data_IF_685600953392
#
_entry.id   IF_685600953392
#
_cell.length_a   1.000
_cell.length_b   1.000
_cell.length_c   1.000
_cell.angle_alpha   90.00
_cell.angle_beta   90.00
_cell.angle_gamma   90.00
#
_symmetry.space_group_name_H-M   'P 1'
#
loop_
_entity.id
_entity.type
_entity.pdbx_description
1 polymer ?
#
# COMPACT_ATOMS: atom_id res chain seq x y z
N UNK A 1 3.83 -16.62 -17.72
CA UNK A 1 4.12 -15.06 -18.06
C UNK A 1 3.91 -14.75 -16.34
N UNK A 2 3.49 -15.13 -15.55
CA UNK A 2 3.99 -15.15 -14.10
C UNK A 2 5.17 -14.80 -13.28
N UNK A 3 6.22 -15.65 -14.12
CA UNK A 3 7.31 -16.07 -13.93
C UNK A 3 8.55 -14.45 -14.59
N UNK A 4 7.82 -13.95 -15.60
CA UNK A 4 8.93 -12.89 -16.21
C UNK A 4 8.94 -11.61 -15.65
N UNK A 5 8.13 -11.08 -14.82
CA UNK A 5 8.18 -10.00 -13.84
C UNK A 5 9.19 -10.20 -12.67
N UNK A 6 8.83 -11.31 -12.23
CA UNK A 6 9.60 -11.55 -11.13
C UNK A 6 11.21 -12.49 -11.34
N UNK A 7 11.54 -12.51 -12.56
CA UNK A 7 12.97 -13.16 -13.07
C UNK A 7 13.48 -11.98 -13.56
N UNK A 8 12.73 -10.86 -13.91
CA UNK A 8 13.10 -9.62 -14.13
C UNK A 8 13.58 -8.56 -12.92
N UNK A 9 12.87 -9.21 -11.75
CA UNK A 9 13.37 -8.55 -10.39
C UNK A 9 14.62 -9.45 -9.97
N UNK A 10 14.67 -10.68 -10.31
CA UNK A 10 15.94 -11.48 -10.14
C UNK A 10 16.79 -11.00 -10.45
N UNK A 11 16.85 -10.85 -11.81
CA UNK A 11 17.87 -10.29 -12.91
C UNK A 11 18.40 -9.25 -12.36
N UNK A 12 17.78 -8.30 -12.09
CA UNK A 12 17.71 -6.84 -11.04
C UNK A 12 18.08 -6.83 -9.85
N UNK A 13 17.97 -7.71 -8.70
CA UNK A 13 18.30 -7.86 -8.10
C UNK A 13 20.01 -8.09 -7.63
N UNK A 14 20.55 -8.52 -8.14
CA UNK A 14 22.24 -7.81 -8.34
C UNK A 14 22.34 -6.28 -8.88
N UNK A 15 21.68 -5.15 -8.66
CA UNK A 15 21.74 -3.81 -8.66
C UNK A 15 22.45 -3.54 -7.17
N UNK A 16 23.81 -2.71 -8.07
CA UNK A 16 24.75 -2.12 -7.21
C UNK A 16 24.38 -1.51 -6.05
N UNK A 17 25.26 -1.79 -4.82
CA UNK A 17 24.87 -1.65 -3.48
C UNK A 17 24.94 0.30 -3.51
N UNK A 18 25.34 0.71 -4.40
CA UNK A 18 25.39 2.26 -3.84
C UNK A 18 24.03 2.72 -4.42
N UNK A 19 23.32 1.95 -5.37
CA UNK A 19 22.01 2.50 -5.81
C UNK A 19 21.03 2.32 -4.66
N UNK A 20 20.96 1.43 -4.09
CA UNK A 20 20.39 1.14 -2.91
C UNK A 20 20.88 1.37 -0.83
N UNK A 21 22.05 2.63 -1.27
CA UNK A 21 22.20 3.38 -0.15
C UNK A 21 21.85 4.49 -0.38
N UNK A 22 21.15 5.40 -1.68
CA UNK A 22 20.65 6.84 -1.84
C UNK A 22 22.05 7.64 -2.58
N UNK A 23 23.19 6.61 -2.92
CA UNK A 23 24.58 7.35 -3.14
C UNK A 23 24.67 7.59 -4.64
N UNK A 24 23.27 7.87 -5.21
CA UNK A 24 23.60 8.62 -6.91
C UNK A 24 22.80 9.47 -6.84
N UNK A 25 23.58 10.72 -7.75
CA UNK A 25 22.74 11.91 -7.79
C UNK A 25 23.04 12.61 -8.78
N UNK A 26 21.73 12.97 -9.79
CA UNK A 26 21.29 13.21 -11.00
C UNK A 26 20.68 14.77 -11.35
N UNK A 27 20.83 15.64 -10.36
CA UNK A 27 19.73 16.80 -10.09
C UNK A 27 20.72 17.98 -10.60
N UNK A 28 21.84 17.96 -11.25
CA UNK A 28 22.45 18.78 -12.30
C UNK A 28 23.71 18.39 -13.45
N UNK A 29 23.50 19.28 -14.27
CA UNK A 29 24.63 18.92 -15.72
C UNK A 29 25.55 18.68 -15.20
N UNK A 30 26.24 18.55 -14.13
CA UNK A 30 27.38 17.93 -13.58
C UNK A 30 27.36 16.14 -13.26
N UNK A 31 26.16 15.98 -13.04
CA UNK A 31 26.07 14.17 -13.01
C UNK A 31 26.09 13.66 -13.92
N UNK A 32 25.80 11.89 -13.82
CA UNK A 32 25.10 11.37 -12.91
C UNK A 32 26.73 11.35 -11.99
N UNK A 33 26.40 11.59 -10.63
CA UNK A 33 27.20 11.59 -9.53
C UNK A 33 26.91 10.06 -9.00
N UNK A 34 28.05 9.77 -8.38
CA UNK A 34 28.06 8.28 -7.45
C UNK A 34 29.64 8.17 -6.61
N UNK A 35 29.46 7.46 -5.60
CA UNK A 35 30.06 6.96 -4.72
C UNK A 35 30.45 5.52 -4.90
N UNK A 36 31.13 5.11 -5.86
CA UNK A 36 31.77 3.64 -5.96
C UNK A 36 32.78 2.79 -5.48
N UNK A 37 33.08 3.46 -4.37
CA UNK A 37 34.67 3.30 -3.73
C UNK A 37 36.04 3.14 -4.32
N UNK A 38 35.97 3.51 -5.24
CA UNK A 38 36.87 3.42 -6.09
C UNK A 38 37.33 4.85 -6.63
N UNK A 39 36.23 5.36 -7.05
CA UNK A 39 36.55 6.88 -8.17
C UNK A 39 35.32 7.61 -7.51
N UNK A 40 35.16 8.73 -6.80
CA UNK A 40 33.96 9.25 -6.58
C UNK A 40 34.00 10.39 -7.56
N UNK A 41 33.02 10.31 -8.57
CA UNK A 41 32.87 12.15 -9.04
C UNK A 41 31.57 12.21 -8.82
N UNK A 42 32.22 13.56 -7.96
CA UNK A 42 31.19 14.72 -7.40
C UNK A 42 32.17 15.60 -7.18
N UNK A 43 31.66 16.39 -8.59
CA UNK A 43 32.48 17.84 -8.45
C UNK A 43 32.00 18.94 -7.66
N UNK A 44 30.79 18.83 -7.31
CA UNK A 44 30.23 19.80 -6.12
C UNK A 44 30.59 19.78 -4.92
N UNK A 45 30.97 18.82 -4.43
CA UNK A 45 32.18 18.54 -3.15
C UNK A 45 31.19 17.86 -2.01
N UNK A 46 29.75 17.48 -2.07
CA UNK A 46 28.52 16.91 -1.45
C UNK A 46 28.97 15.57 -1.24
N UNK A 47 29.36 15.40 0.48
CA UNK A 47 29.09 13.91 1.20
C UNK A 47 28.24 13.28 1.02
N UNK A 48 28.34 11.85 1.30
CA UNK A 48 27.86 10.75 1.08
C UNK A 48 26.33 10.83 1.62
N UNK A 49 26.74 11.29 2.98
CA UNK A 49 25.42 11.29 4.00
C UNK A 49 24.46 12.62 3.48
N UNK A 50 25.09 13.70 2.81
CA UNK A 50 24.53 14.74 2.20
C UNK A 50 23.51 14.54 1.39
N UNK A 51 24.07 13.33 0.03
CA UNK A 51 23.83 13.03 -1.09
C UNK A 51 22.48 12.15 -0.58
N UNK A 52 22.45 11.26 0.19
CA UNK A 52 21.29 9.94 0.82
C UNK A 52 20.45 11.24 1.37
N UNK A 53 20.37 11.92 2.17
CA UNK A 53 19.65 13.02 2.81
C UNK A 53 18.92 13.62 1.59
N UNK A 54 19.66 14.28 0.55
CA UNK A 54 19.25 15.26 -0.44
C UNK A 54 17.87 14.26 -1.06
N UNK A 55 18.26 12.64 -1.58
CA UNK A 55 17.46 11.58 -2.29
C UNK A 55 16.21 11.29 -1.33
N UNK A 56 16.80 11.14 0.08
CA UNK A 56 15.29 11.46 0.65
C UNK A 56 14.66 12.76 1.03
N UNK A 57 14.90 13.18 0.82
CA UNK A 57 14.18 14.71 0.51
C UNK A 57 13.44 14.61 -0.22
N UNK A 58 14.02 14.33 -1.80
CA UNK A 58 13.03 14.25 -3.19
C UNK A 58 12.27 13.24 -2.60
N UNK A 59 12.32 12.27 -2.39
CA UNK A 59 11.17 11.08 -2.24
C UNK A 59 10.40 11.61 -1.26
N UNK A 60 10.65 12.29 0.03
CA UNK A 60 9.64 12.61 0.38
C UNK A 60 8.86 13.69 0.23
N UNK A 61 9.28 14.53 -0.89
CA UNK A 61 8.75 16.31 -1.52
C UNK A 61 7.93 14.96 -2.34
N UNK A 62 8.07 13.79 -3.11
CA UNK A 62 7.42 13.63 -3.85
C UNK A 62 6.25 12.78 -3.65
N UNK A 63 6.69 12.27 -2.27
CA UNK A 63 4.76 11.49 -1.58
C UNK A 63 4.29 12.45 -1.38
N UNK A 64 4.55 14.09 -0.66
CA UNK A 64 3.86 15.07 0.02
C UNK A 64 3.18 15.61 -1.70
N UNK A 65 3.68 15.55 -2.81
CA UNK A 65 3.10 15.68 -3.80
C UNK A 65 1.58 15.04 -4.04
N UNK A 66 1.66 13.95 -3.81
CA UNK A 66 0.45 13.09 -3.97
C UNK A 66 -0.91 13.70 -3.04
N UNK A 67 -0.72 14.66 -1.91
CA UNK A 67 -1.73 15.51 -1.36
C UNK A 67 -1.46 16.94 -1.63
N UNK A 68 -0.69 17.15 -2.68
CA UNK A 68 -0.61 18.64 -3.02
C UNK A 68 -0.10 19.33 -1.91
N UNK A 69 0.75 18.57 -0.78
CA UNK A 69 1.25 19.26 -0.15
C UNK A 69 2.52 19.91 0.26
N UNK A 70 3.70 19.86 -0.98
CA UNK A 70 4.68 19.89 -1.27
C UNK A 70 4.61 21.34 -1.25
N UNK A 71 5.96 21.69 -0.59
CA UNK A 71 7.04 22.76 -0.78
C UNK A 71 8.01 22.76 -0.92
N UNK A 72 8.12 23.48 -2.28
CA UNK A 72 9.72 23.90 -3.00
C UNK A 72 11.24 23.90 -2.20
N UNK A 73 10.78 23.79 -0.41
CA UNK A 73 11.97 25.04 0.09
C UNK A 73 12.58 23.05 0.64
N UNK A 74 11.07 22.03 0.68
CA UNK A 74 12.36 20.80 1.24
C UNK A 74 13.50 20.07 0.97
N UNK A 75 13.46 20.32 -0.66
CA UNK A 75 14.95 20.00 -1.10
C UNK A 75 16.08 20.86 -0.63
N UNK A 76 16.11 21.81 -0.66
CA UNK A 76 17.18 22.12 0.23
C UNK A 76 17.41 21.82 2.07
N UNK A 77 16.71 21.11 2.45
CA UNK A 77 16.42 20.39 3.94
C UNK A 77 17.64 19.16 4.12
N UNK A 78 18.90 18.98 4.89
CA UNK A 78 19.84 18.13 5.05
C UNK A 78 19.55 17.72 6.05
N UNK A 79 19.41 17.99 7.34
CA UNK A 79 18.77 17.37 8.59
C UNK A 79 18.00 16.83 8.84
N UNK A 80 17.69 15.50 9.64
CA UNK A 80 16.60 14.19 9.73
C UNK A 80 15.63 14.49 10.21
N UNK A 81 15.56 15.54 11.49
CA UNK A 81 14.32 16.08 12.41
C UNK A 81 13.70 16.74 11.12
N UNK A 82 13.90 18.06 10.68
CA UNK A 82 13.17 18.37 9.55
C UNK A 82 12.89 17.81 8.49
N UNK A 83 13.34 17.12 7.86
CA UNK A 83 12.95 16.05 7.28
C UNK A 83 11.67 15.15 7.70
N UNK A 84 11.95 14.34 9.01
CA UNK A 84 10.48 13.57 9.35
C UNK A 84 9.36 14.93 10.29
N UNK A 85 9.58 16.01 10.25
CA UNK A 85 8.76 17.21 10.11
C UNK A 85 8.29 17.17 9.07
N UNK A 86 8.89 17.78 7.99
CA UNK A 86 8.49 17.78 6.35
C UNK A 86 7.64 16.43 5.64
N UNK A 87 7.54 15.61 6.51
CA UNK A 87 7.08 14.28 5.92
C UNK A 87 5.24 14.47 6.80
N UNK A 88 5.70 14.50 7.97
CA UNK A 88 4.66 14.81 9.37
C UNK A 88 3.34 15.93 8.61
N UNK A 89 3.49 16.88 7.38
CA UNK A 89 2.57 17.56 7.12
C UNK A 89 1.87 17.11 6.04
N UNK A 90 1.94 15.95 6.06
CA UNK A 90 0.94 15.03 5.08
C UNK A 90 -0.41 14.42 5.75
N UNK A 91 0.33 14.10 7.48
CA UNK A 91 -1.22 13.38 8.74
C UNK A 91 -2.14 14.58 8.55
N UNK A 92 -2.09 15.89 8.51
CA UNK A 92 -4.07 16.77 8.37
C UNK A 92 -4.49 15.99 7.18
N UNK A 93 -4.25 16.54 6.01
CA UNK A 93 -4.23 16.05 4.56
C UNK A 93 -5.32 14.60 4.59
N UNK A 94 -4.06 13.61 5.19
CA UNK A 94 -4.25 11.96 5.20
C UNK A 94 -5.84 11.87 5.90
N UNK A 95 -5.67 12.74 6.97
CA UNK A 95 -6.78 12.73 7.90
C UNK A 95 -7.94 13.20 7.73
N UNK A 96 -8.01 14.07 6.85
CA UNK A 96 -9.21 14.57 5.89
C UNK A 96 -9.75 13.69 4.94
N UNK A 97 -8.75 13.35 4.50
CA UNK A 97 -9.55 12.40 3.34
C UNK A 97 -9.95 11.43 3.66
N UNK A 98 -8.82 10.48 4.88
CA UNK A 98 -9.69 9.27 5.36
C UNK A 98 -11.23 9.86 5.67
N UNK A 99 -11.63 10.89 6.91
CA UNK A 99 -12.65 11.09 7.02
C UNK A 99 -13.77 11.27 5.99
N UNK A 100 -13.12 11.56 5.04
CA UNK A 100 -14.08 12.40 4.14
C UNK A 100 -14.69 10.89 3.43
N UNK A 101 -13.62 10.38 2.88
CA UNK A 101 -14.08 8.72 2.26
C UNK A 101 -14.71 7.73 2.88
N UNK A 102 -14.76 7.78 4.79
CA UNK A 102 -15.75 7.48 5.45
C UNK A 102 -16.90 7.68 5.58
N UNK A 103 -16.95 9.09 5.49
CA UNK A 103 -18.31 9.73 5.16
C UNK A 103 -18.76 9.20 4.15
N UNK A 104 -18.54 9.18 3.08
CA UNK A 104 -18.96 8.68 1.59
C UNK A 104 -19.38 7.39 1.36
N UNK A 105 -18.81 6.71 2.30
CA UNK A 105 -18.88 5.17 2.32
C UNK A 105 -19.69 4.40 3.29
N UNK A 106 -19.48 5.02 4.31
CA UNK A 106 -19.78 4.47 5.78
C UNK A 106 -21.52 3.48 5.25
N UNK A 107 -22.03 4.34 4.73
CA UNK A 107 -23.65 4.19 4.19
C UNK A 107 -23.77 2.64 3.15
N UNK A 108 -22.58 2.12 2.99
CA UNK A 108 -22.23 1.39 1.86
C UNK A 108 -21.63 -0.26 2.74
N UNK A 109 -20.99 0.22 3.85
CA UNK A 109 -19.87 -0.24 4.93
C UNK A 109 -20.57 -1.69 5.21
N UNK A 110 -20.63 -2.72 4.95
CA UNK A 110 -21.23 -3.99 5.77
C UNK A 110 -20.19 -5.21 5.75
N UNK A 111 -19.93 -5.88 6.90
CA UNK A 111 -19.13 -6.84 6.92
C UNK A 111 -19.70 -7.88 5.85
N UNK A 112 -18.65 -8.30 5.20
CA UNK A 112 -18.62 -9.27 4.29
C UNK A 112 -17.49 -9.95 3.83
N UNK A 113 -18.04 -11.16 2.69
CA UNK A 113 -17.09 -11.63 2.26
C UNK A 113 -16.88 -11.38 1.13
N UNK A 114 -15.45 -11.22 0.69
CA UNK A 114 -15.27 -10.62 -0.85
C UNK A 114 -13.80 -11.23 -1.73
N UNK A 115 -14.35 -11.29 -3.27
CA UNK A 115 -12.95 -11.78 -3.61
C UNK A 115 -11.61 -11.29 -3.64
N UNK A 116 -10.71 -11.85 -3.79
CA UNK A 116 -9.33 -11.11 -3.63
C UNK A 116 -8.79 -12.31 -4.87
N UNK A 117 -7.66 -11.62 -5.34
CA UNK A 117 -7.46 -12.24 -6.80
C UNK A 117 -7.84 -12.29 -7.95
N UNK A 118 -7.30 -12.44 -9.31
CA UNK A 118 -7.60 -12.87 -10.26
C UNK A 118 -9.03 -13.79 -10.32
N UNK A 119 -9.65 -14.59 -9.48
CA UNK A 119 -10.52 -15.48 -9.70
C UNK A 119 -11.66 -14.27 -8.86
N UNK A 120 -11.31 -12.64 -8.86
CA UNK A 120 -13.05 -12.18 -8.91
C UNK A 120 -12.59 -11.21 -10.13
N UNK A 121 -12.77 -12.24 -11.43
CA UNK A 121 -12.92 -11.72 -12.48
C UNK A 121 -14.28 -12.90 -12.87
N UNK A 122 -14.98 -12.40 -13.79
CA UNK A 122 -16.10 -12.93 -14.70
C UNK A 122 -15.68 -12.95 -16.23
N UNK A 123 -16.18 -14.34 -16.81
CA UNK A 123 -15.81 -14.54 -17.99
C UNK A 123 -17.47 -13.60 -18.80
N UNK A 124 -18.36 -14.47 -18.61
CA UNK A 124 -19.56 -13.64 -18.78
C UNK A 124 -20.19 -12.45 -18.45
N UNK A 125 -19.47 -11.69 -17.89
CA UNK A 125 -19.62 -10.38 -17.18
C UNK A 125 -18.63 -9.11 -18.37
N UNK A 126 -19.33 -8.00 -18.55
CA UNK A 126 -18.28 -6.73 -18.78
C UNK A 126 -17.34 -6.51 -16.94
N UNK A 127 -16.13 -6.89 -17.33
CA UNK A 127 -15.05 -6.64 -16.24
C UNK A 127 -14.27 -5.08 -16.66
N UNK A 128 -14.65 -3.91 -15.84
CA UNK A 128 -14.11 -2.43 -15.54
C UNK A 128 -13.11 -2.70 -14.41
N UNK A 129 -11.61 -3.01 -14.56
CA UNK A 129 -10.40 -2.86 -13.91
C UNK A 129 -10.75 -1.34 -13.16
N UNK A 130 -10.85 -1.34 -12.20
CA UNK A 130 -11.29 0.43 -11.52
C UNK A 130 -9.43 0.58 -10.43
N UNK A 131 -8.87 1.48 -11.23
CA UNK A 131 -7.79 2.03 -10.57
C UNK A 131 -7.90 3.71 -10.28
N UNK A 132 -8.89 4.16 -9.62
CA UNK A 132 -9.31 5.69 -9.63
C UNK A 132 -9.09 5.81 -8.07
N UNK A 133 -9.47 6.87 -7.73
CA UNK A 133 -9.78 7.28 -6.32
C UNK A 133 -11.25 6.60 -5.90
N UNK A 134 -11.00 6.67 -4.66
CA UNK A 134 -12.08 5.77 -3.59
C UNK A 134 -13.70 6.36 -4.22
N UNK A 135 -13.64 8.00 -4.41
CA UNK A 135 -14.83 8.62 -5.28
C UNK A 135 -15.13 8.31 -6.36
N UNK A 136 -14.05 8.31 -6.90
CA UNK A 136 -13.69 8.08 -8.70
C UNK A 136 -14.63 6.38 -9.02
N UNK A 137 -14.19 5.71 -8.53
CA UNK A 137 -14.32 3.83 -8.24
C UNK A 137 -16.31 4.11 -7.55
N UNK A 138 -16.58 4.87 -6.89
CA UNK A 138 -17.79 4.99 -6.50
C UNK A 138 -18.74 5.65 -7.17
N UNK A 139 -18.28 6.31 -7.75
CA UNK A 139 -19.29 7.63 -8.46
C UNK A 139 -19.15 6.46 -9.95
N UNK A 140 -18.76 5.41 -10.11
CA UNK A 140 -18.55 4.41 -11.41
C UNK A 140 -19.43 3.50 -11.09
N UNK A 141 -19.45 3.11 -10.00
CA UNK A 141 -20.33 1.93 -9.51
C UNK A 141 -21.96 2.63 -9.36
N UNK A 142 -22.40 3.71 -9.20
CA UNK A 142 -23.70 4.32 -9.16
C UNK A 142 -24.43 4.83 -10.28
N UNK A 143 -23.00 5.13 -11.38
CA UNK A 143 -23.22 5.04 -12.60
C UNK A 143 -23.86 3.92 -13.40
N UNK A 144 -23.03 2.93 -13.32
CA UNK A 144 -23.73 1.69 -13.50
C UNK A 144 -24.96 1.06 -13.27
N UNK A 145 -25.25 1.41 -12.65
CA UNK A 145 -26.83 1.29 -11.66
C UNK A 145 -27.42 2.37 -12.25
N UNK A 146 -27.26 3.00 -13.46
CA UNK A 146 -28.36 4.22 -13.44
C UNK A 146 -29.07 3.37 -14.89
N UNK A 147 -30.71 3.60 -15.22
CA UNK A 147 -31.27 3.11 -16.51
C UNK A 147 -30.93 3.30 -17.49
N UNK A 148 -29.93 4.50 -18.17
CA UNK A 148 -28.94 4.55 -18.83
C UNK A 148 -27.80 3.39 -19.63
N UNK A 149 -27.11 3.41 -18.37
CA UNK A 149 -25.87 2.30 -17.98
C UNK A 149 -26.58 1.06 -18.54
N UNK A 150 -27.87 0.84 -17.60
CA UNK A 150 -28.89 -0.62 -17.87
C UNK A 150 -28.85 -0.93 -19.43
N UNK A 151 -29.65 -0.17 -20.00
CA UNK A 151 -29.60 -0.23 -21.17
C UNK A 151 -28.90 -0.78 -22.66
N UNK A 152 -27.73 0.13 -21.64
CA UNK A 152 -26.30 0.29 -23.31
C UNK A 152 -25.33 -1.22 -22.43
N UNK A 153 -25.95 -1.77 -21.40
CA UNK A 153 -24.93 -2.94 -20.76
C UNK A 153 -26.58 -4.22 -21.77
N UNK A 154 -27.65 -4.23 -21.62
CA UNK A 154 -28.57 -5.25 -22.36
C UNK A 154 -28.40 -4.76 -23.57
N UNK A 155 -28.00 -3.86 -24.29
CA UNK A 155 -27.82 -3.72 -26.01
C UNK A 155 -26.41 -4.38 -26.39
N UNK A 156 -25.64 -4.31 -25.29
CA UNK A 156 -24.58 -5.27 -25.85
C UNK A 156 -24.37 -6.65 -25.30
N UNK A 157 -25.33 -7.39 -25.05
CA UNK A 157 -25.81 -8.77 -24.63
C UNK A 157 -24.72 -9.29 -23.20
N UNK A 158 -24.20 -7.74 -22.39
CA UNK A 158 -23.81 -8.59 -21.41
C UNK A 158 -24.76 -8.61 -20.12
N UNK A 159 -24.18 -9.94 -19.03
CA UNK A 159 -25.21 -10.23 -18.19
C UNK A 159 -25.07 -9.54 -17.06
N UNK A 160 -24.26 -8.33 -16.66
CA UNK A 160 -24.39 -7.33 -16.09
C UNK A 160 -22.61 -6.69 -16.37
N UNK A 161 -22.55 -5.45 -15.11
CA UNK A 161 -20.64 -4.91 -14.86
C UNK A 161 -20.07 -5.60 -13.71
N UNK A 162 -19.11 -6.82 -13.91
CA UNK A 162 -18.36 -6.50 -13.07
C UNK A 162 -17.57 -5.36 -13.04
N UNK A 163 -17.66 -4.36 -11.74
CA UNK A 163 -16.57 -3.61 -11.49
C UNK A 163 -15.45 -4.40 -10.27
N UNK A 164 -14.46 -4.93 -11.09
CA UNK A 164 -12.93 -5.15 -10.20
C UNK A 164 -12.30 -3.92 -10.04
N UNK A 165 -11.16 -3.95 -8.82
CA UNK A 165 -10.33 -2.85 -8.34
C UNK A 165 -9.07 -3.64 -7.93
N UNK A 166 -7.77 -2.85 -8.29
CA UNK A 166 -6.59 -3.17 -7.88
C UNK A 166 -5.77 -2.00 -7.46
N UNK A 167 -4.78 -2.20 -6.05
CA UNK A 167 -4.14 -1.72 -5.56
C UNK A 167 -4.91 -1.03 -3.99
N UNK A 168 -4.44 0.21 -3.92
CA UNK A 168 -4.77 0.85 -3.04
C UNK A 168 -6.03 1.14 -2.78
N UNK A 169 -6.83 2.03 -3.67
CA UNK A 169 -8.33 2.17 -3.83
C UNK A 169 -9.17 0.96 -3.91
N UNK A 170 -8.45 -0.35 -4.14
CA UNK A 170 -9.67 -1.15 -4.30
C UNK A 170 -9.52 -1.93 -3.00
N UNK A 171 -8.62 -2.04 -1.78
CA UNK A 171 -8.47 -2.15 -0.68
C UNK A 171 -9.29 -1.90 -0.42
N UNK A 172 -9.64 -0.32 0.12
CA UNK A 172 -10.83 0.57 0.30
C UNK A 172 -12.30 0.24 0.06
N UNK A 173 -12.05 -0.07 -1.73
CA UNK A 173 -13.61 -0.54 -1.87
C UNK A 173 -13.88 -1.69 -1.47
N UNK A 174 -13.18 -3.00 -1.73
CA UNK A 174 -13.28 -4.07 -0.97
C UNK A 174 -13.83 -4.06 0.64
N UNK A 175 -13.24 -3.09 1.45
CA UNK A 175 -13.55 -2.83 2.47
C UNK A 175 -14.85 -2.33 2.64
N UNK A 176 -15.16 -0.94 1.88
CA UNK A 176 -16.44 0.06 2.18
C UNK A 176 -17.24 -0.55 1.46
N UNK A 177 -17.48 -1.22 0.17
CA UNK A 177 -18.73 -1.78 -0.63
C UNK A 177 -18.43 -3.23 -1.46
N UNK A 178 -17.87 -3.73 -0.62
CA UNK A 178 -17.44 -5.05 -1.25
C UNK A 178 -17.14 -5.09 -3.05
N UNK A 179 -16.19 -4.95 -3.42
CA UNK A 179 -15.96 -4.48 -4.46
C UNK A 179 -14.58 -5.72 -4.40
N UNK A 180 -14.50 -6.67 -5.24
CA UNK A 180 -13.70 -7.19 -5.40
C UNK A 180 -11.97 -7.04 -6.05
N UNK A 181 -10.68 -7.25 -4.75
CA UNK A 181 -9.70 -6.62 -5.01
C UNK A 181 -9.10 -7.84 -5.53
N UNK A 182 -8.64 -7.26 -6.86
CA UNK A 182 -7.92 -8.14 -7.63
C UNK A 182 -6.16 -8.44 -7.45
N UNK A 183 -5.66 -7.68 -7.14
CA UNK A 183 -4.25 -7.54 -6.25
C UNK A 183 -3.71 -6.06 -6.56
N UNK A 184 -2.53 -6.00 -6.49
CA UNK A 184 -1.89 -5.01 -6.79
C UNK A 184 -1.51 -4.87 -8.35
N UNK A 185 -0.18 -3.91 -8.63
CA UNK A 185 0.13 -3.11 -9.50
C UNK A 185 1.19 -4.48 -10.33
N UNK A 186 1.60 -5.56 -9.79
CA UNK A 186 2.27 -6.63 -10.04
C UNK A 186 1.45 -7.50 -10.62
N UNK A 187 0.39 -7.56 -10.72
CA UNK A 187 -0.93 -8.37 -10.99
C UNK A 187 -1.54 -7.77 -12.30
N UNK A 188 -1.36 -6.14 -12.61
CA UNK A 188 -1.77 -5.62 -13.85
C UNK A 188 -1.77 -6.69 -15.13
N UNK A 189 -1.02 -7.06 -15.06
CA UNK A 189 -0.29 -7.26 -16.72
C UNK A 189 -0.95 -9.34 -16.80
N UNK A 190 -0.78 -9.67 -15.77
CA UNK A 190 -1.59 -11.36 -14.99
C UNK A 190 -2.93 -10.79 -15.74
N UNK A 191 -2.94 -9.69 -15.25
CA UNK A 191 -4.89 -9.36 -15.14
C UNK A 191 -5.13 -9.10 -16.53
N UNK A 192 -4.80 -8.67 -17.62
CA UNK A 192 -4.62 -8.23 -19.05
C UNK A 192 -4.60 -9.38 -19.56
N UNK A 193 -3.41 -10.42 -19.49
CA UNK A 193 -3.21 -11.62 -19.53
C UNK A 193 -4.23 -12.67 -19.75
N UNK A 194 -5.45 -12.07 -18.84
CA UNK A 194 -6.38 -13.24 -18.91
C UNK A 194 -7.26 -13.37 -19.71
N UNK A 195 -7.68 -11.90 -20.64
CA UNK A 195 -8.13 -11.44 -21.89
C UNK A 195 -9.48 -11.05 -21.25
N UNK A 196 -9.90 -11.51 -19.69
CA UNK A 196 -11.33 -10.63 -19.19
C UNK A 196 -11.40 -9.01 -18.56
N UNK A 197 -10.50 -8.89 -19.04
CA UNK A 197 -10.69 -7.00 -18.48
C UNK A 197 -10.80 -6.16 -19.56
N UNK A 198 -12.46 -5.79 -19.69
CA UNK A 198 -12.35 -5.38 -20.83
C UNK A 198 -12.55 -3.84 -21.10
N UNK A 199 -11.94 -2.89 -19.54
CA UNK A 199 -11.55 -1.61 -19.69
C UNK A 199 -10.54 -1.10 -18.65
N UNK A 200 -9.82 -0.11 -18.48
CA UNK A 200 -9.28 -0.39 -17.38
C UNK A 200 -9.79 1.32 -16.94
N UNK A 201 -10.39 1.45 -15.98
CA UNK A 201 -10.64 2.75 -15.23
C UNK A 201 -9.88 3.57 -14.34
N UNK A 202 -9.32 4.70 -14.84
CA UNK A 202 -7.83 5.44 -14.25
C UNK A 202 -8.91 6.41 -13.71
N UNK A 203 -8.90 7.96 -14.61
CA UNK A 203 -9.42 9.33 -14.58
C UNK A 203 -10.46 9.29 -15.51
N UNK A 204 -11.56 10.08 -15.63
CA UNK A 204 -12.48 10.54 -16.42
C UNK A 204 -13.46 10.41 -16.52
N UNK A 205 -14.16 9.69 -17.70
CA UNK A 205 -16.02 9.49 -17.40
C UNK A 205 -16.17 8.30 -17.66
N UNK A 206 -16.93 8.14 -16.20
CA UNK A 206 -17.26 6.44 -16.41
C UNK A 206 -18.53 6.27 -17.24
N UNK A 207 -19.53 7.19 -17.95
CA UNK A 207 -20.19 6.85 -18.94
C UNK A 207 -18.82 6.13 -20.23
N UNK A 208 -17.88 6.94 -20.48
CA UNK A 208 -16.74 6.26 -21.47
C UNK A 208 -16.26 5.49 -21.07
N UNK A 209 -16.06 4.56 -19.82
CA UNK A 209 -15.10 4.05 -19.63
C UNK A 209 -16.51 2.88 -19.50
N UNK A 210 -17.40 2.83 -19.38
CA UNK A 210 -17.94 1.52 -19.79
C UNK A 210 -18.65 1.75 -21.08
N UNK A 211 -18.69 2.88 -21.84
CA UNK A 211 -19.05 1.97 -23.59
C UNK A 211 -17.40 1.61 -23.77
N UNK A 212 -16.39 2.18 -23.63
CA UNK A 212 -15.14 1.50 -24.16
C UNK A 212 -15.23 -0.15 -23.88
N UNK A 213 -15.52 -0.39 -22.36
CA UNK A 213 -15.12 -1.95 -22.13
C UNK A 213 -16.91 -2.63 -22.44
N UNK A 214 -17.81 -2.35 -23.16
CA UNK A 214 -18.86 -2.49 -23.73
C UNK A 214 -18.43 -2.83 -25.08
N UNK A 215 -17.61 -2.17 -26.10
CA UNK A 215 -17.23 -2.27 -26.71
C UNK A 215 -16.22 -3.48 -27.11
N UNK A 216 -15.39 -3.59 -25.73
CA UNK A 216 -14.03 -4.71 -26.10
C UNK A 216 -14.78 -6.26 -25.57
N UNK A 217 -15.98 -6.08 -24.26
CA UNK A 217 -16.13 -7.51 -24.34
C UNK A 217 -17.73 -8.03 -25.48
N UNK A 218 -18.05 -7.46 -26.76
CA UNK A 218 -18.62 -7.39 -27.35
C UNK A 218 -17.87 -7.94 -28.39
N UNK A 219 -16.20 -7.87 -28.35
CA UNK A 219 -14.95 -8.72 -29.09
C UNK A 219 -14.41 -9.62 -28.61
N UNK A 220 -14.81 -9.70 -27.60
CA UNK A 220 -13.97 -10.98 -26.24
C UNK A 220 -14.39 -12.82 -27.12
N UNK A 221 -12.89 -13.04 -27.32
CA UNK A 221 -13.62 -14.90 -27.68
C UNK A 221 -13.42 -15.55 -26.65
N UNK A 222 -14.01 -15.13 -25.51
CA UNK A 222 -14.07 -15.62 -23.80
C UNK A 222 -13.07 -15.30 -23.11
N UNK A 223 -12.50 -16.15 -22.14
CA UNK A 223 -11.14 -16.51 -21.52
C UNK A 223 -10.08 -16.98 -22.16
N UNK A 224 -8.96 -16.46 -22.04
CA UNK A 224 -7.65 -16.78 -22.81
C UNK A 224 -6.78 -17.64 -21.89
N UNK A 225 -7.17 -17.84 -20.72
CA UNK A 225 -6.77 -18.64 -19.39
C UNK A 225 -7.60 -19.32 -18.61
N UNK A 226 -7.32 -20.87 -18.19
CA UNK A 226 -8.47 -20.53 -16.75
C UNK A 226 -8.20 -19.82 -15.86
N UNK A 227 -9.50 -19.19 -15.12
CA UNK A 227 -9.61 -18.59 -13.87
C UNK A 227 -9.02 -19.29 -12.65
N UNK A 228 -8.20 -18.82 -11.61
CA UNK A 228 -7.78 -19.44 -10.33
C UNK A 228 -9.35 -19.43 -9.74
N UNK A 229 -9.96 -19.76 -8.79
CA UNK A 229 -10.88 -19.68 -7.68
C UNK A 229 -10.04 -18.63 -6.81
N UNK A 230 -11.01 -18.00 -6.88
CA UNK A 230 -10.52 -16.51 -5.73
C UNK A 230 -10.47 -17.01 -4.36
N UNK A 231 -9.68 -16.45 -3.13
CA UNK A 231 -9.80 -16.29 -2.25
C UNK A 231 -10.24 -15.17 -1.80
N UNK A 232 -11.24 -15.66 -0.61
CA UNK A 232 -12.22 -15.18 0.30
C UNK A 232 -12.24 -14.47 1.55
N UNK A 233 -12.05 -13.26 1.72
CA UNK A 233 -11.69 -12.63 2.63
C UNK A 233 -12.50 -11.61 3.11
N UNK A 234 -13.18 -11.79 4.62
CA UNK A 234 -14.37 -10.71 5.29
C UNK A 234 -13.90 -9.55 5.40
N UNK A 235 -14.52 -8.84 4.83
CA UNK A 235 -13.79 -7.21 5.16
C UNK A 235 -15.27 -6.42 5.48
N UNK A 236 -14.88 -4.91 5.98
CA UNK A 236 -16.04 -3.85 6.57
C UNK A 236 -16.47 -4.04 8.08
N UNK A 237 -15.93 -4.80 8.53
CA UNK A 237 -15.82 -4.80 10.09
C UNK A 237 -15.55 -2.89 10.19
N UNK A 238 -16.76 -2.26 11.21
CA UNK A 238 -15.70 -0.81 11.46
C UNK A 238 -14.46 -0.76 12.32
N UNK A 239 -13.59 -0.36 12.26
CA UNK A 239 -12.47 0.27 13.38
C UNK A 239 -13.43 0.83 14.54
N UNK A 240 -13.00 0.30 15.39
CA UNK A 240 -13.33 1.00 16.68
C UNK A 240 -12.55 0.45 17.89
N UNK A 241 -11.41 1.89 17.55
CA UNK A 241 -10.95 1.94 18.28
C UNK A 241 -10.89 1.95 20.13
N UNK A 242 -12.33 2.10 20.14
CA UNK A 242 -12.38 2.07 21.64
C UNK A 242 -12.78 0.82 22.12
N UNK A 243 -13.03 -0.31 21.45
CA UNK A 243 -13.43 -1.33 21.50
C UNK A 243 -11.97 -2.17 21.52
N UNK A 244 -11.06 -1.96 20.77
CA UNK A 244 -9.24 -1.97 20.84
C UNK A 244 -8.59 -2.02 22.58
N UNK A 245 -9.04 -0.26 22.22
CA UNK A 245 -8.43 -0.35 23.76
C UNK A 245 -8.98 -0.56 24.97
N UNK A 246 -10.38 -1.46 25.27
CA UNK A 246 -10.29 -1.91 26.27
C UNK A 246 -10.05 -3.28 26.52
N UNK A 247 -10.37 -3.76 24.72
CA UNK A 247 -9.62 -5.27 25.11
C UNK A 247 -7.58 -5.38 25.31
N UNK A 248 -6.78 -4.19 25.33
CA UNK A 248 -5.29 -3.81 25.72
C UNK A 248 -5.42 -3.44 27.24
N UNK A 249 -6.32 -2.71 27.22
CA UNK A 249 -6.55 -2.66 28.97
C UNK A 249 -7.04 -3.89 29.83
N UNK A 250 -7.34 -4.62 29.12
CA UNK A 250 -7.81 -5.99 30.05
C UNK A 250 -7.38 -6.98 29.50
N UNK A 251 -5.90 -6.92 28.93
CA UNK A 251 -4.78 -7.92 28.32
C UNK A 251 -5.46 -9.43 27.79
N UNK A 252 -6.31 -8.99 26.95
CA UNK A 252 -6.60 -9.72 25.81
C UNK A 252 -5.52 -9.78 24.29
N UNK A 253 -5.37 -8.24 24.28
CA UNK A 253 -4.36 -8.84 23.52
C UNK A 253 -2.72 -8.14 23.97
N UNK A 254 -1.92 -7.95 23.20
CA UNK A 254 -0.47 -7.63 23.89
C UNK A 254 -0.65 -6.10 23.35
N UNK A 255 -0.98 -6.24 21.74
CA UNK A 255 -0.97 -4.76 21.33
C UNK A 255 -1.43 -4.61 20.12
N UNK A 256 -0.99 -3.37 19.06
CA UNK A 256 -1.91 -3.46 17.92
C UNK A 256 -0.49 -3.35 17.24
N UNK A 257 -0.52 -4.33 15.59
CA UNK A 257 0.05 -4.28 14.46
C UNK A 257 -0.22 -4.07 13.38
N UNK A 258 0.09 -3.01 12.49
CA UNK A 258 -0.57 -2.46 11.42
C UNK A 258 0.10 -2.65 10.06
N UNK A 259 -0.11 -3.58 9.57
CA UNK A 259 1.05 -3.83 7.86
C UNK A 259 0.44 -2.93 7.12
N UNK A 260 1.13 -1.85 6.71
CA UNK A 260 1.24 -0.81 6.54
C UNK A 260 2.13 -0.69 4.69
N UNK A 261 1.79 -0.45 3.48
CA UNK A 261 2.49 -0.17 2.16
C UNK A 261 2.10 -1.19 1.11
N UNK A 262 2.70 -1.96 0.33
CA UNK A 262 2.57 -2.87 -0.59
C UNK A 262 3.34 -3.55 -0.20
N UNK A 263 3.20 -5.15 -0.88
CA UNK A 263 4.22 -5.79 -1.57
C UNK A 263 5.29 -4.99 -2.15
N UNK A 264 6.30 -5.87 -1.49
CA UNK A 264 8.13 -5.48 -2.51
C UNK A 264 8.79 -7.10 -2.55
N UNK A 265 8.78 -7.17 -4.11
CA UNK A 265 9.09 -8.14 -4.20
C UNK A 265 10.78 -8.72 -3.78
N UNK A 266 11.44 -7.60 -3.30
CA UNK A 266 12.49 -7.82 -2.69
C UNK A 266 12.45 -7.40 -1.26
N UNK A 267 11.24 -7.89 -0.77
CA UNK A 267 10.89 -8.28 0.50
C UNK A 267 11.22 -9.46 1.04
N UNK A 268 12.02 -9.96 1.86
CA UNK A 268 11.89 -11.80 2.15
C UNK A 268 10.79 -12.00 3.25
N UNK A 269 9.34 -11.14 3.58
CA UNK A 269 8.77 -11.24 4.67
C UNK A 269 7.71 -12.11 4.15
N UNK A 270 7.51 -13.46 4.63
CA UNK A 270 6.81 -14.22 4.01
C UNK A 270 5.36 -13.99 4.86
N UNK A 271 4.69 -12.47 4.14
CA UNK A 271 3.13 -12.23 5.06
C UNK A 271 2.49 -13.20 5.46
N UNK A 272 1.86 -14.41 5.33
CA UNK A 272 0.84 -15.54 5.51
C UNK A 272 1.53 -16.01 6.86
N UNK A 273 2.90 -16.11 6.66
CA UNK A 273 3.53 -16.60 7.91
C UNK A 273 3.35 -15.61 9.01
N UNK A 274 4.27 -14.52 8.60
CA UNK A 274 4.17 -13.54 9.84
C UNK A 274 2.41 -12.83 10.42
N UNK A 275 1.45 -12.96 9.94
CA UNK A 275 0.31 -13.03 10.17
C UNK A 275 -0.14 -13.75 10.65
N UNK A 276 0.36 -14.97 10.77
CA UNK A 276 -0.41 -16.19 11.49
C UNK A 276 0.65 -15.91 13.26
N UNK A 277 1.76 -15.78 12.80
CA UNK A 277 3.10 -15.83 14.30
C UNK A 277 2.46 -14.66 15.20
N UNK A 278 2.16 -13.13 14.75
CA UNK A 278 1.71 -11.85 15.33
C UNK A 278 0.42 -12.45 15.93
N UNK A 279 -0.51 -13.06 15.27
CA UNK A 279 -1.78 -13.52 15.86
C UNK A 279 -1.42 -14.53 17.19
N UNK A 280 -1.19 -15.57 17.08
CA UNK A 280 -0.40 -16.42 18.19
C UNK A 280 0.51 -15.70 18.95
N UNK A 281 1.53 -14.54 18.64
CA UNK A 281 2.27 -13.91 19.87
C UNK A 281 1.09 -13.07 20.34
N UNK A 282 -0.73 -13.10 19.96
CA UNK A 282 -1.59 -12.21 21.37
C UNK A 282 -1.55 -10.51 20.43
N UNK A 283 -1.00 -10.68 19.64
CA UNK A 283 -1.60 -9.24 18.71
C UNK A 283 -2.34 -8.87 17.87
N UNK A 284 -3.48 -8.16 17.91
CA UNK A 284 -3.87 -7.63 16.73
C UNK A 284 -3.74 -7.23 15.19
N UNK A 285 -3.72 -7.83 14.52
CA UNK A 285 -2.91 -7.62 13.35
C UNK A 285 -4.17 -6.47 12.35
N UNK A 286 -3.93 -5.40 12.01
CA UNK A 286 -4.62 -4.59 11.14
C UNK A 286 -3.80 -4.30 10.04
N UNK A 287 -4.91 -4.89 8.65
CA UNK A 287 -4.31 -5.21 7.51
C UNK A 287 -4.69 -4.18 6.48
N UNK A 288 -3.79 -3.48 6.00
CA UNK A 288 -4.06 -2.00 4.84
C UNK A 288 -3.70 -2.52 3.47
N UNK A 289 -4.29 -2.18 2.73
CA UNK A 289 -3.89 -1.65 1.25
C UNK A 289 -4.02 -3.50 0.45
N UNK A 290 -2.65 -3.14 -0.20
CA UNK A 290 -2.49 -4.22 -0.92
C UNK A 290 -2.16 -5.67 -0.65
N UNK A 291 -1.75 -5.54 1.05
CA UNK A 291 -1.79 -6.80 1.60
C UNK A 291 -2.62 -7.47 2.06
N UNK A 292 -3.86 -7.41 1.73
CA UNK A 292 -5.20 -8.09 1.55
C UNK A 292 -5.22 -8.98 0.66
N UNK A 293 -4.46 -8.75 -0.55
CA UNK A 293 -4.12 -10.16 -1.26
C UNK A 293 -3.51 -11.05 -0.70
N UNK A 294 -2.59 -10.99 0.02
CA UNK A 294 -1.05 -11.63 -0.01
C UNK A 294 -1.30 -12.88 1.05
N UNK A 295 -2.54 -13.11 1.40
CA UNK A 295 -3.22 -14.10 2.42
C UNK A 295 -3.71 -14.92 1.78
N UNK A 296 -3.56 -16.01 2.57
CA UNK A 296 -4.55 -17.54 2.39
C UNK A 296 -6.01 -16.97 2.79
N UNK A 297 -7.20 -17.37 2.29
CA UNK A 297 -9.07 -17.46 3.33
C UNK A 297 -8.65 -17.64 4.74
N UNK A 298 -7.65 -18.54 4.87
CA UNK A 298 -7.46 -19.06 6.38
C UNK A 298 -7.11 -18.02 7.67
N UNK A 299 -5.67 -17.41 7.23
CA UNK A 299 -5.28 -16.63 7.70
C UNK A 299 -5.94 -15.05 7.56
N UNK A 300 -6.19 -14.67 6.63
CA UNK A 300 -6.57 -13.52 6.65
C UNK A 300 -8.29 -13.28 7.03
N UNK A 301 -9.07 -14.14 7.53
CA UNK A 301 -10.21 -14.11 8.56
C UNK A 301 -10.21 -14.73 9.82
N UNK A 302 -8.67 -15.11 10.23
CA UNK A 302 -8.61 -15.47 11.63
C UNK A 302 -8.96 -14.64 12.67
N UNK A 303 -9.39 -14.82 13.64
CA UNK A 303 -9.49 -14.15 14.96
C UNK A 303 -8.27 -13.44 15.15
N UNK A 304 -8.08 -12.17 15.33
CA UNK A 304 -7.20 -11.18 15.70
C UNK A 304 -6.67 -10.55 14.69
N UNK A 305 -7.45 -10.88 13.39
CA UNK A 305 -7.14 -9.71 11.94
C UNK A 305 -8.15 -9.28 11.30
N UNK A 306 -8.05 -7.90 11.35
CA UNK A 306 -8.77 -6.88 10.77
C UNK A 306 -8.48 -6.11 9.66
N UNK A 307 -9.49 -5.70 8.44
CA UNK A 307 -9.04 -5.00 7.53
C UNK A 307 -9.60 -3.49 7.52
N UNK A 308 -8.79 -3.25 7.45
CA UNK A 308 -9.44 -1.55 7.65
C UNK A 308 -9.30 -0.45 6.88
N UNK A 309 -9.65 -1.23 5.12
CA UNK A 309 -9.07 -0.69 3.87
C UNK A 309 -7.85 -0.45 3.08
N UNK A 310 -7.27 0.68 2.84
CA UNK A 310 -6.46 1.59 1.87
C UNK A 310 -5.46 1.66 3.51
N UNK A 311 -4.22 1.94 2.78
CA UNK A 311 -2.89 2.56 3.77
C UNK A 311 -2.69 3.68 3.63
N UNK A 312 -3.60 4.19 4.52
CA UNK A 312 -3.76 5.51 4.74
C UNK A 312 -3.40 6.04 5.74
N UNK A 313 -2.23 7.15 6.62
CA UNK A 313 -2.06 7.38 7.98
C UNK A 313 -2.84 7.68 8.85
N UNK A 314 -4.08 8.36 7.96
CA UNK A 314 -5.13 8.88 8.46
C UNK A 314 -6.09 8.19 9.41
N UNK A 315 -5.90 6.76 9.35
CA UNK A 315 -6.83 5.69 9.37
C UNK A 315 -5.67 4.96 11.16
N UNK A 316 -4.46 6.00 10.96
CA UNK A 316 -4.02 4.90 12.42
C UNK A 316 -3.32 6.22 13.07
N UNK A 317 -2.62 7.20 13.04
CA UNK A 317 -2.59 8.52 13.63
C UNK A 317 -3.62 9.23 14.27
N UNK A 318 -3.79 9.43 15.18
CA UNK A 318 -4.56 10.40 15.75
C UNK A 318 -5.87 9.80 16.20
N UNK A 319 -6.30 8.72 16.04
CA UNK A 319 -7.63 7.67 16.06
C UNK A 319 -7.75 7.73 17.76
N UNK A 320 -6.60 7.70 18.50
CA UNK A 320 -6.70 7.39 20.15
C UNK A 320 -6.54 5.92 20.38
N UNK A 321 -5.13 5.16 19.37
CA UNK A 321 -5.43 3.75 20.14
C UNK A 321 -4.56 4.44 21.68
N UNK A 322 -4.50 3.27 22.00
CA UNK A 322 -4.29 3.31 24.15
C UNK A 322 -2.71 2.71 23.74
N UNK A 323 -1.95 1.08 23.16
CA UNK A 323 -1.20 0.98 22.54
C UNK A 323 -0.87 1.54 21.44
N UNK A 324 0.29 2.19 21.73
CA UNK A 324 0.91 3.15 20.08
C UNK A 324 0.99 1.76 19.39
N UNK A 325 0.63 1.80 18.02
CA UNK A 325 0.20 0.62 17.11
C UNK A 325 2.35 0.57 16.27
N UNK A 326 2.30 -0.35 15.99
CA UNK A 326 3.44 -1.14 15.58
C UNK A 326 3.29 -0.86 14.15
N UNK A 327 4.13 -0.09 13.45
CA UNK A 327 3.61 -0.33 11.99
C UNK A 327 4.42 -0.88 10.79
N UNK A 328 4.07 -2.03 10.21
CA UNK A 328 5.31 -2.82 9.39
C UNK A 328 4.94 -2.55 8.09
N UNK A 329 6.07 -2.41 7.55
CA UNK A 329 6.18 -1.87 6.38
C UNK A 329 6.61 -2.65 5.40
N UNK A 330 6.29 -4.10 4.71
CA UNK A 330 7.32 -4.79 3.48
C UNK A 330 8.06 -3.90 2.45
N UNK A 331 6.73 -2.96 2.12
CA UNK A 331 7.54 -2.35 1.00
C UNK A 331 7.33 -1.16 0.97
N UNK A 332 8.43 -0.09 0.64
CA UNK A 332 7.71 1.44 0.91
C UNK A 332 7.67 2.37 -0.53
N UNK A 333 8.77 1.00 -1.65
CA UNK A 333 9.16 2.02 -2.67
C UNK A 333 8.22 3.47 -3.18
N UNK A 334 6.93 3.30 -3.28
CA UNK A 334 6.18 4.27 -3.52
C UNK A 334 6.37 5.37 -2.76
N UNK A 335 6.62 6.75 -2.60
CA UNK A 335 7.34 7.30 -2.42
C UNK A 335 6.52 7.88 -1.30
N UNK A 336 4.39 7.93 -1.46
CA UNK A 336 3.96 8.33 -0.11
C UNK A 336 3.81 7.01 0.69
N UNK A 337 3.86 5.95 0.63
CA UNK A 337 4.36 5.17 1.60
C UNK A 337 5.81 5.23 2.72
N UNK A 338 6.72 5.83 2.08
CA UNK A 338 7.81 6.27 2.31
C UNK A 338 7.97 7.23 3.20
N UNK A 339 7.15 8.28 2.46
CA UNK A 339 6.99 9.31 3.74
C UNK A 339 5.92 9.33 4.73
N UNK A 340 4.88 8.48 4.74
CA UNK A 340 4.16 8.04 5.80
C UNK A 340 4.53 7.77 7.09
N UNK A 341 5.61 6.52 5.97
CA UNK A 341 6.11 6.02 7.46
C UNK A 341 7.23 7.10 7.93
N UNK A 342 7.68 7.43 7.56
CA UNK A 342 8.45 8.97 7.84
C UNK A 342 7.74 9.76 9.05
N UNK A 343 6.34 9.71 8.63
CA UNK A 343 5.88 10.64 9.20
C UNK A 343 5.13 10.22 10.29
N UNK A 344 4.89 8.76 10.43
CA UNK A 344 4.49 7.90 11.86
C UNK A 344 5.75 8.23 12.91
N UNK A 345 6.95 7.82 12.23
CA UNK A 345 8.28 8.04 13.02
C UNK A 345 8.06 8.86 14.02
N UNK A 346 7.89 10.45 13.09
CA UNK A 346 7.96 11.59 13.66
C UNK A 346 7.25 11.77 14.72
N UNK A 347 5.92 11.06 14.65
CA UNK A 347 4.80 11.03 15.77
C UNK A 347 4.90 10.09 16.83
N UNK A 348 6.16 9.40 17.21
CA UNK A 348 6.78 8.32 17.77
C UNK A 348 5.98 7.25 17.77
N UNK A 349 5.34 6.59 16.37
CA UNK A 349 5.12 5.52 16.09
C UNK A 349 6.67 4.04 15.86
N UNK A 350 6.80 3.42 16.59
CA UNK A 350 7.56 2.61 16.14
C UNK A 350 7.37 1.60 14.87
N UNK A 351 8.49 1.82 13.62
CA UNK A 351 8.01 1.42 12.33
C UNK A 351 9.40 0.05 11.74
N UNK A 352 8.76 -0.60 11.17
CA UNK A 352 9.69 -1.84 10.53
C UNK A 352 9.76 -1.59 9.37
N UNK A 353 10.43 -0.92 8.56
CA UNK A 353 10.40 -1.50 6.92
C UNK A 353 11.21 -2.96 6.57
N UNK A 354 10.55 -3.88 5.62
CA UNK A 354 11.32 -5.16 5.08
C UNK A 354 12.37 -4.60 3.67
N UNK A 355 12.27 -3.82 3.35
CA UNK A 355 13.17 -2.91 2.59
C UNK A 355 14.29 -2.21 2.97
N UNK A 356 14.74 -1.83 2.69
CA UNK A 356 15.90 -1.11 2.71
C UNK A 356 15.84 0.61 2.46
N UNK A 357 16.05 1.64 2.95
CA UNK A 357 15.62 3.19 2.88
C UNK A 357 16.59 3.44 2.51
N UNK A 358 16.85 4.24 0.72
CA UNK A 358 18.01 4.29 0.13
C UNK A 358 18.94 5.66 1.08
N UNK A 359 19.36 5.11 2.14
CA UNK A 359 20.40 6.09 3.04
C UNK A 359 21.89 5.11 3.63
N UNK A 360 22.43 5.92 3.58
CA UNK A 360 23.75 5.74 4.70
C UNK A 360 23.56 5.02 5.64
N UNK A 361 24.78 4.02 6.20
CA UNK A 361 24.34 3.60 7.55
C UNK A 361 24.58 4.15 8.36
N UNK A 362 25.14 5.62 8.46
CA UNK A 362 25.27 6.61 9.58
C UNK A 362 23.61 7.17 9.24
N UNK A 363 22.92 7.02 8.49
CA UNK A 363 21.66 8.17 8.91
C UNK A 363 20.55 6.72 9.30
N UNK A 364 20.45 5.86 8.60
CA UNK A 364 20.33 4.53 8.89
C UNK A 364 20.14 4.19 10.43
N UNK A 365 21.12 4.57 11.10
CA UNK A 365 21.18 4.30 12.31
C UNK A 365 20.34 5.26 13.03
N UNK A 366 20.30 6.82 12.73
CA UNK A 366 19.78 7.61 13.30
C UNK A 366 18.21 7.40 12.92
N UNK A 367 17.47 6.89 11.82
CA UNK A 367 16.45 6.54 11.81
C UNK A 367 15.97 5.71 13.18
N UNK A 368 16.97 4.74 13.14
CA UNK A 368 16.40 3.18 13.94
C UNK A 368 16.55 4.17 15.71
N UNK A 369 17.26 5.26 15.69
CA UNK A 369 17.29 5.80 16.93
C UNK A 369 15.55 6.22 17.52
N UNK A 370 15.19 6.68 16.19
CA UNK A 370 14.15 7.58 15.99
C UNK A 370 12.85 6.72 16.02
N UNK A 371 12.90 5.22 16.09
CA UNK A 371 12.43 4.21 16.28
C UNK A 371 11.53 3.72 14.85
N UNK A 372 12.54 3.95 13.92
CA UNK A 372 12.74 3.21 12.06
C UNK A 372 13.91 2.41 12.24
N UNK A 373 13.07 0.73 12.37
CA UNK A 373 14.11 -0.41 11.90
C UNK A 373 13.90 -0.62 10.72
N UNK A 374 14.93 -0.99 9.87
CA UNK A 374 14.81 -1.68 8.77
C UNK A 374 15.20 -3.41 8.94
N UNK A 375 14.26 -4.47 9.17
CA UNK A 375 14.56 -5.87 9.20
C UNK A 375 14.55 -6.52 7.81
N UNK A 376 15.76 -7.18 7.36
CA UNK A 376 15.60 -7.44 6.06
C UNK A 376 15.14 -8.88 5.90
N UNK A 377 15.39 -9.83 7.07
CA UNK A 377 15.14 -11.24 7.80
C UNK A 377 13.84 -11.24 8.26
N UNK A 378 12.91 -11.87 7.34
CA UNK A 378 11.63 -11.86 7.40
C UNK A 378 11.04 -12.62 8.99
N UNK A 379 12.04 -13.93 9.71
CA UNK A 379 12.03 -14.66 10.46
C UNK A 379 12.40 -14.12 11.90
N UNK A 380 13.07 -12.75 11.77
CA UNK A 380 13.23 -11.86 13.55
C UNK A 380 12.15 -10.54 13.21
N UNK A 381 11.02 -10.63 12.16
CA UNK A 381 10.25 -9.15 12.82
C UNK A 381 9.24 -9.62 13.82
N UNK A 382 8.90 -10.20 14.52
CA UNK A 382 8.29 -10.55 15.40
C UNK A 382 9.23 -10.31 16.69
N UNK A 383 10.46 -11.10 16.77
CA UNK A 383 11.80 -10.91 17.65
C UNK A 383 11.77 -9.33 17.45
N UNK A 384 12.32 -8.66 16.60
CA UNK A 384 11.78 -6.73 16.30
C UNK A 384 11.02 -6.59 16.99
N UNK A 385 9.83 -6.51 17.01
CA UNK A 385 8.43 -6.33 17.48
C UNK A 385 8.66 -6.19 19.33
N UNK A 386 8.66 -7.49 19.79
CA UNK A 386 9.41 -7.57 21.35
C UNK A 386 10.60 -7.10 21.76
N UNK A 387 11.44 -6.52 20.95
CA UNK A 387 12.79 -5.62 21.26
C UNK A 387 12.34 -4.08 21.65
N UNK A 388 11.57 -3.53 20.22
CA UNK A 388 10.67 -2.27 20.50
C UNK A 388 9.88 -1.97 21.91
N UNK A 389 9.17 -2.93 21.92
CA UNK A 389 8.37 -2.85 23.19
C UNK A 389 9.00 -2.49 24.77
N UNK A 390 10.17 -3.68 24.96
CA UNK A 390 11.23 -3.54 26.13
C UNK A 390 11.87 -2.32 26.16
N UNK A 391 11.93 -1.23 25.31
CA UNK A 391 12.36 -0.14 25.52
C UNK A 391 11.95 1.16 25.82
N UNK A 392 10.49 0.92 25.51
CA UNK A 392 9.14 1.64 25.72
C UNK A 392 9.26 1.81 27.34
N UNK A 393 9.71 0.65 28.09
CA UNK A 393 9.12 0.54 29.39
C UNK A 393 10.24 0.71 30.82
N UNK A 394 11.36 1.38 30.02
CA UNK A 394 12.49 1.52 31.12
C UNK A 394 12.91 2.57 30.68
#
# INVERSE_FOLDING_TARGET
>A
MYEKIFDGIREQAHVRDELRMGLVCDACDLGPCTFDGSTSRVPCGITPDEMAMKNLAEKIAEGLGEYKTYKRHITMIYDLESLLKAAARMVYVSRSYSDEIDGLLAPYRTVRTVPFGLGGLHPEAVNICAVSSPQGIHDLIEFTRTTEAAESIERAGAHGVNIVSLGYPGAELAYQRGIPCIGNYLILDNALATGCIDAIHTFGSERASLEEALKHFASRKGPKCELPAPELHTTGATLDVATINRAYEQGDIEGVVVLFGAASPTCSWHMEGLVTDLVEHGYLVLVTGAHMYEGSTSTMNAPGVAHIGFCEIGKIHGRGFAPTPIVLVPGWKNAKILTSALALVHHGYPVITGVRIPVTPSIEEKLAEKGCITELDGERVVERISELQSHQVG
#
